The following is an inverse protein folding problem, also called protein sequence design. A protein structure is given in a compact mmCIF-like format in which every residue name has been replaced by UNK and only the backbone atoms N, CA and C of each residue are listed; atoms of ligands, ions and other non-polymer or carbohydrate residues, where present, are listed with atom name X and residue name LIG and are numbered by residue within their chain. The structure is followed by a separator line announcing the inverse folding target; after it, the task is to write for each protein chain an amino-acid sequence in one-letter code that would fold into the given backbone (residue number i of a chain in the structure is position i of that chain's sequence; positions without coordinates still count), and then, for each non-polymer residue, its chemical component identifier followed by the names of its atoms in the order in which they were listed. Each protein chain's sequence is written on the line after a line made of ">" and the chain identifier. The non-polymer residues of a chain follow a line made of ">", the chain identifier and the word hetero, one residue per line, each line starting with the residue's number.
data_IF_659103135647
#
_entry.id   IF_659103135647
#
_cell.length_a   1.000
_cell.length_b   1.000
_cell.length_c   1.000
_cell.angle_alpha   90.00
_cell.angle_beta   90.00
_cell.angle_gamma   90.00
#
_symmetry.space_group_name_H-M   'P 1'
#
loop_
_entity.id
_entity.type
_entity.pdbx_description
1 polymer ?
#
# COMPACT_ATOMS: atom_id res chain seq x y z
N UNK A 1 -47.82 17.62 4.86
CA UNK A 1 -46.12 17.06 4.98
C UNK A 1 -45.14 18.62 5.63
N UNK A 2 -44.24 18.79 6.43
CA UNK A 2 -43.99 19.72 6.45
C UNK A 2 -42.94 20.79 5.24
N UNK A 3 -42.56 20.12 4.57
CA UNK A 3 -42.18 20.75 2.48
C UNK A 3 -42.68 21.31 2.24
N UNK A 4 -44.51 20.96 2.06
CA UNK A 4 -45.15 21.89 1.51
C UNK A 4 -45.74 23.30 2.08
N UNK A 5 -45.13 23.16 3.56
CA UNK A 5 -45.45 24.52 3.94
C UNK A 5 -44.52 25.70 3.56
N UNK A 6 -43.50 25.38 2.84
CA UNK A 6 -42.30 25.98 2.66
C UNK A 6 -42.93 27.17 0.88
N UNK A 7 -42.02 27.98 1.28
CA UNK A 7 -42.72 29.29 -0.42
C UNK A 7 -41.94 28.16 -1.18
N UNK A 8 -40.64 27.97 -1.08
CA UNK A 8 -40.31 27.01 -2.28
C UNK A 8 -41.24 26.25 -3.13
N UNK A 9 -41.97 25.69 -2.39
CA UNK A 9 -42.53 24.38 -3.13
C UNK A 9 -43.62 24.81 -3.81
N UNK A 10 -43.91 26.06 -3.83
CA UNK A 10 -45.18 26.20 -4.71
C UNK A 10 -44.97 27.31 -5.54
N UNK A 11 -43.43 27.20 -5.70
CA UNK A 11 -42.72 28.06 -7.14
C UNK A 11 -42.16 26.86 -7.89
N UNK A 12 -42.33 25.70 -7.42
CA UNK A 12 -41.82 24.55 -8.35
C UNK A 12 -43.32 23.85 -9.05
N UNK A 13 -42.75 23.74 -11.04
CA UNK A 13 -43.73 23.19 -11.71
C UNK A 13 -44.49 22.65 -11.28
N UNK A 14 -46.00 22.01 -11.88
CA UNK A 14 -46.93 21.38 -11.37
C UNK A 14 -46.49 19.67 -11.44
N UNK A 15 -45.27 19.04 -12.02
CA UNK A 15 -45.08 17.98 -12.19
C UNK A 15 -44.26 17.69 -11.08
N UNK A 16 -43.10 18.41 -10.73
CA UNK A 16 -42.24 18.56 -9.84
C UNK A 16 -42.99 18.63 -8.14
N UNK A 17 -44.58 19.08 -8.13
CA UNK A 17 -44.84 19.17 -7.07
C UNK A 17 -45.37 17.78 -6.59
N UNK A 18 -45.56 17.03 -8.03
CA UNK A 18 -46.64 16.07 -8.11
C UNK A 18 -45.74 14.55 -7.53
N UNK A 19 -44.26 14.50 -8.28
CA UNK A 19 -43.18 14.08 -8.00
C UNK A 19 -42.71 13.98 -6.20
N UNK A 20 -42.77 15.43 -6.21
CA UNK A 20 -42.61 15.27 -4.79
C UNK A 20 -43.25 14.78 -3.71
N UNK A 21 -44.74 15.01 -3.98
CA UNK A 21 -45.31 14.29 -2.94
C UNK A 21 -45.71 12.59 -3.25
N UNK A 22 -45.16 12.26 -4.26
CA UNK A 22 -45.17 10.83 -4.59
C UNK A 22 -44.34 9.81 -3.86
N UNK A 23 -42.62 11.06 -3.98
CA UNK A 23 -41.56 10.12 -3.26
C UNK A 23 -41.89 10.23 -1.64
N UNK A 24 -42.42 11.13 -1.04
CA UNK A 24 -42.83 11.66 0.10
C UNK A 24 -43.87 10.84 0.91
N UNK A 25 -44.82 10.23 0.08
CA UNK A 25 -46.21 8.85 -0.03
C UNK A 25 -45.17 7.67 0.05
N UNK A 26 -44.45 7.29 -0.90
CA UNK A 26 -43.39 5.96 -1.13
C UNK A 26 -42.62 6.01 -0.12
N UNK A 27 -42.46 6.53 1.18
CA UNK A 27 -40.91 6.50 1.85
C UNK A 27 -40.16 5.48 1.88
N UNK A 28 -40.74 4.15 2.51
CA UNK A 28 -39.78 2.97 2.24
C UNK A 28 -39.20 2.73 0.67
N UNK A 29 -39.65 2.81 0.17
CA UNK A 29 -39.02 2.27 -1.66
C UNK A 29 -38.58 3.64 -2.22
N UNK A 30 -38.79 4.54 -1.65
CA UNK A 30 -37.69 5.86 -1.68
C UNK A 30 -36.20 5.59 -0.97
N UNK A 31 -36.51 5.45 -0.13
CA UNK A 31 -35.14 5.19 0.91
C UNK A 31 -34.41 3.82 0.72
N UNK A 32 -34.90 2.61 0.46
CA UNK A 32 -34.40 1.85 -0.19
C UNK A 32 -33.62 2.02 -1.73
N UNK A 33 -33.89 2.53 -2.54
CA UNK A 33 -33.52 2.92 -3.76
C UNK A 33 -32.54 4.01 -3.89
N UNK A 34 -32.89 5.10 -2.69
CA UNK A 34 -31.75 5.87 -2.57
C UNK A 34 -30.58 5.41 -1.53
N UNK A 35 -30.71 4.29 -0.61
CA UNK A 35 -29.55 3.59 0.05
C UNK A 35 -28.71 2.73 -1.09
N UNK A 36 -29.56 2.47 -2.23
CA UNK A 36 -28.87 1.40 -3.44
C UNK A 36 -28.03 2.54 -4.11
N UNK A 37 -28.36 3.44 -4.79
CA UNK A 37 -27.78 4.36 -5.08
C UNK A 37 -26.28 5.26 -4.07
N UNK A 38 -26.35 5.46 -3.01
CA UNK A 38 -25.52 5.92 -2.53
C UNK A 38 -24.48 4.54 -2.06
N UNK A 39 -25.13 3.86 -1.77
CA UNK A 39 -24.16 2.01 -1.65
C UNK A 39 -23.27 2.07 -2.85
N UNK A 40 -23.48 2.34 -3.83
CA UNK A 40 -23.25 2.05 -5.10
C UNK A 40 -22.04 3.54 -5.72
N UNK A 41 -22.82 4.33 -5.27
CA UNK A 41 -21.75 5.56 -5.37
C UNK A 41 -20.18 5.26 -4.50
N UNK A 42 -20.40 5.25 -3.49
CA UNK A 42 -19.51 5.05 -1.89
C UNK A 42 -18.36 3.75 -2.33
N UNK A 43 -19.08 3.02 -3.27
CA UNK A 43 -18.26 1.58 -3.49
C UNK A 43 -17.55 2.26 -5.14
N UNK A 44 -17.65 3.01 -5.74
CA UNK A 44 -17.28 3.22 -7.05
C UNK A 44 -16.04 4.43 -6.15
N UNK A 45 -16.39 5.04 -5.55
CA UNK A 45 -15.25 6.04 -5.23
C UNK A 45 -14.73 5.55 -4.01
N UNK A 46 -14.91 4.29 -3.52
CA UNK A 46 -13.64 3.78 -2.35
C UNK A 46 -12.76 3.43 -3.87
N UNK A 47 -12.98 2.38 -4.88
CA UNK A 47 -12.63 2.22 -5.87
C UNK A 47 -11.39 3.06 -6.34
N UNK A 48 -12.01 3.87 -6.67
CA UNK A 48 -10.95 4.77 -7.44
C UNK A 48 -9.58 5.90 -6.17
N UNK A 49 -11.19 5.91 -4.84
CA UNK A 49 -9.68 6.88 -3.84
C UNK A 49 -8.57 5.55 -3.20
N UNK A 50 -8.74 4.27 -3.46
CA UNK A 50 -7.48 3.33 -3.48
C UNK A 50 -6.64 2.98 -4.79
N UNK A 51 -7.14 3.48 -5.71
CA UNK A 51 -6.44 3.76 -6.93
C UNK A 51 -5.89 4.86 -6.77
N UNK A 52 -6.03 5.93 -6.54
CA UNK A 52 -5.74 7.08 -6.65
C UNK A 52 -4.40 7.03 -5.16
N UNK A 53 -4.61 6.25 -3.81
CA UNK A 53 -3.47 6.27 -3.13
C UNK A 53 -3.08 5.33 -3.23
N UNK A 54 -3.22 4.10 -3.86
CA UNK A 54 -1.94 3.39 -4.43
C UNK A 54 -1.04 4.13 -5.44
N UNK A 55 -1.17 4.87 -6.48
CA UNK A 55 -0.41 5.60 -6.99
C UNK A 55 0.67 6.55 -6.78
N UNK A 56 -0.04 7.32 -5.93
CA UNK A 56 0.57 8.45 -4.68
C UNK A 56 1.77 7.39 -4.03
N UNK A 57 1.09 6.13 -3.03
CA UNK A 57 2.08 5.61 -2.75
C UNK A 57 3.16 4.99 -3.84
N UNK A 58 3.40 4.41 -4.70
CA UNK A 58 4.27 3.88 -5.84
C UNK A 58 4.76 5.07 -5.87
N UNK A 59 4.35 6.65 -6.14
CA UNK A 59 5.16 7.56 -6.88
C UNK A 59 6.07 7.80 -5.77
N UNK A 60 5.79 7.84 -4.48
CA UNK A 60 6.67 8.33 -3.28
C UNK A 60 7.81 7.18 -3.32
N UNK A 61 7.60 6.58 -2.84
CA UNK A 61 8.43 4.94 -3.09
C UNK A 61 9.19 4.71 -3.98
N UNK A 62 8.72 4.53 -4.76
CA UNK A 62 9.95 4.62 -6.33
C UNK A 62 10.73 5.96 -6.54
N UNK A 63 10.24 6.63 -6.97
CA UNK A 63 10.97 8.19 -7.29
C UNK A 63 11.88 8.34 -6.13
N UNK A 64 10.80 9.08 -4.69
CA UNK A 64 12.03 9.21 -4.00
C UNK A 64 12.51 7.99 -2.72
N UNK A 65 12.29 7.09 -2.45
CA UNK A 65 12.88 5.57 -1.51
C UNK A 65 13.61 5.30 -2.25
N UNK A 66 13.66 4.90 -3.40
CA UNK A 66 14.59 3.57 -3.84
C UNK A 66 15.47 4.64 -5.00
N UNK A 67 16.53 4.54 -4.36
CA UNK A 67 17.87 5.31 -5.38
C UNK A 67 18.37 4.19 -6.10
N UNK A 68 18.44 3.20 -6.76
CA UNK A 68 19.20 2.41 -7.21
C UNK A 68 18.31 1.79 -8.29
N UNK A 69 19.15 1.01 -9.55
CA UNK A 69 18.64 0.40 -10.93
C UNK A 69 18.33 -0.57 -10.31
N UNK A 70 19.02 -1.90 -9.59
CA UNK A 70 18.94 -3.38 -9.29
C UNK A 70 19.54 -3.61 -8.17
N UNK A 71 18.95 -4.28 -7.01
CA UNK A 71 18.98 -5.65 -6.41
C UNK A 71 19.14 -6.73 -6.87
N UNK A 72 20.73 -6.98 -6.48
CA UNK A 72 21.33 -8.35 -6.82
C UNK A 72 21.13 -8.81 -5.08
N UNK A 73 20.03 -10.14 -5.33
CA UNK A 73 20.58 -11.28 -4.30
C UNK A 73 21.95 -12.13 -4.30
N UNK A 74 22.32 -12.13 -3.44
CA UNK A 74 23.51 -12.85 -3.35
C UNK A 74 22.86 -14.61 -2.78
N UNK A 75 23.74 -15.71 -3.07
CA UNK A 75 23.47 -17.07 -3.24
C UNK A 75 23.50 -16.95 -1.27
N UNK A 76 23.54 -18.07 -0.89
CA UNK A 76 23.26 -18.42 0.73
C UNK A 76 24.10 -19.17 0.75
N UNK A 77 24.51 -20.10 -0.11
CA UNK A 77 26.39 -20.50 -0.20
C UNK A 77 27.75 -19.68 -0.76
N UNK A 78 27.62 -18.51 -0.99
CA UNK A 78 28.55 -17.57 -0.81
C UNK A 78 29.36 -16.94 0.08
N UNK A 79 30.78 -16.80 0.54
CA UNK A 79 31.30 -16.78 0.82
C UNK A 79 31.33 -15.50 1.60
N UNK A 80 31.42 -14.38 2.72
CA UNK A 80 32.06 -13.20 3.02
C UNK A 80 32.81 -12.32 1.90
N UNK A 81 33.77 -13.22 1.63
CA UNK A 81 34.45 -12.74 0.67
C UNK A 81 34.64 -12.41 -0.79
N UNK A 82 33.10 -13.27 -1.53
CA UNK A 82 32.68 -13.27 -2.35
C UNK A 82 31.55 -12.32 -2.25
N UNK A 83 30.83 -11.77 -1.08
CA UNK A 83 29.89 -10.96 -0.96
C UNK A 83 30.57 -9.14 -1.02
N UNK A 84 31.74 -9.28 -0.33
CA UNK A 84 32.44 -8.17 -0.52
C UNK A 84 32.84 -7.87 -1.66
N UNK A 85 33.44 -8.23 -2.40
CA UNK A 85 33.77 -8.21 -4.12
C UNK A 85 32.46 -7.87 -5.12
N UNK A 86 31.12 -8.52 -4.03
CA UNK A 86 30.11 -8.12 -5.08
C UNK A 86 30.07 -6.51 -4.86
N UNK A 87 29.97 -5.99 -4.00
CA UNK A 87 29.17 -5.10 -2.87
C UNK A 87 30.94 -4.02 -3.67
N UNK A 88 31.99 -4.15 -3.46
CA UNK A 88 33.40 -3.13 -4.09
C UNK A 88 33.15 -3.52 -5.84
N UNK A 89 32.67 -4.09 -6.25
CA UNK A 89 32.67 -4.52 -7.94
C UNK A 89 31.49 -3.48 -8.58
N UNK A 90 30.05 -3.54 -7.72
CA UNK A 90 29.10 -3.19 -8.18
C UNK A 90 29.01 -1.52 -7.18
N UNK A 91 29.66 -1.26 -6.36
CA UNK A 91 29.54 0.21 -6.31
C UNK A 91 28.34 0.24 -5.01
N UNK A 92 27.87 -0.47 -4.53
CA UNK A 92 26.74 -0.64 -3.96
C UNK A 92 26.37 -0.66 -2.50
N UNK A 93 24.89 -0.13 -1.97
CA UNK A 93 24.42 -0.54 -0.85
C UNK A 93 24.32 -1.98 -0.39
N UNK A 94 24.33 -2.56 0.66
CA UNK A 94 24.04 -3.93 0.77
C UNK A 94 23.18 -4.28 2.49
N UNK A 95 22.60 -5.14 2.46
CA UNK A 95 22.01 -5.54 2.92
C UNK A 95 21.66 -6.66 3.91
N UNK A 96 20.92 -7.13 5.24
CA UNK A 96 20.63 -8.60 5.25
C UNK A 96 19.58 -8.66 5.97
N UNK A 97 18.41 -9.88 5.76
CA UNK A 97 17.64 -9.93 5.92
C UNK A 97 17.43 -10.56 7.68
N UNK A 98 17.13 -10.62 8.81
CA UNK A 98 17.14 -12.07 9.92
C UNK A 98 15.67 -11.90 10.35
N UNK A 99 14.97 -13.11 10.31
CA UNK A 99 13.79 -13.16 10.85
C UNK A 99 13.45 -13.06 12.36
N UNK A 100 13.26 -12.42 13.23
CA UNK A 100 12.91 -12.01 14.87
C UNK A 100 11.33 -11.74 15.07
N UNK A 101 11.44 -12.16 16.47
CA UNK A 101 10.27 -12.23 16.80
C UNK A 101 10.24 -10.76 17.96
N UNK A 102 8.81 -9.99 17.98
CA UNK A 102 8.33 -8.77 18.60
C UNK A 102 6.80 -9.27 19.20
N UNK A 103 7.17 -9.48 20.47
CA UNK A 103 5.79 -9.90 21.13
C UNK A 103 5.13 -10.79 20.33
N UNK A 104 6.03 -12.17 20.16
CA UNK A 104 5.02 -13.11 19.58
C UNK A 104 4.77 -13.05 18.05
N UNK A 105 4.76 -12.05 17.56
CA UNK A 105 4.54 -11.62 15.83
C UNK A 105 6.10 -11.70 15.41
N UNK A 106 6.40 -12.23 14.37
CA UNK A 106 7.27 -12.80 13.41
C UNK A 106 7.12 -11.61 12.10
N UNK A 107 8.50 -10.62 12.33
CA UNK A 107 8.93 -9.34 11.45
C UNK A 107 10.37 -9.46 11.02
N UNK A 108 10.63 -8.61 9.81
CA UNK A 108 12.12 -9.02 9.57
C UNK A 108 12.73 -7.66 9.98
N UNK A 109 14.05 -8.24 10.20
CA UNK A 109 14.91 -6.96 10.80
C UNK A 109 16.17 -7.20 9.52
N UNK A 110 15.92 -5.79 9.15
CA UNK A 110 16.33 -5.51 8.13
C UNK A 110 17.57 -4.74 8.17
N UNK A 111 18.98 -5.50 8.01
CA UNK A 111 20.50 -4.52 8.29
C UNK A 111 21.04 -4.01 7.34
N UNK A 112 21.20 -2.86 7.02
CA UNK A 112 21.83 -2.05 5.97
C UNK A 112 23.17 -1.60 5.95
N UNK A 113 24.14 -1.63 5.33
CA UNK A 113 25.26 -0.98 5.16
C UNK A 113 25.57 0.13 3.96
N UNK A 114 24.96 1.00 4.42
CA UNK A 114 24.47 2.48 3.78
C UNK A 114 25.88 3.60 3.54
N UNK A 115 26.25 3.21 1.72
CA UNK A 115 27.29 4.24 2.17
C UNK A 115 27.79 5.39 0.48
N UNK A 116 26.85 4.99 -0.09
CA UNK A 116 26.14 5.42 -1.27
C UNK A 116 24.98 6.03 -1.67
N UNK A 117 23.93 6.14 -0.80
CA UNK A 117 22.83 6.81 -0.78
C UNK A 117 21.76 6.13 -1.44
N UNK A 118 21.84 4.62 -1.70
CA UNK A 118 20.73 3.39 -2.53
C UNK A 118 19.95 3.63 -2.35
N UNK A 119 19.28 3.27 -0.44
CA UNK A 119 18.61 3.17 0.09
C UNK A 119 18.01 4.22 1.54
N UNK A 120 16.81 4.60 0.66
CA UNK A 120 16.38 5.62 1.67
C UNK A 120 15.50 5.14 1.80
N UNK A 121 14.72 5.59 3.23
CA UNK A 121 13.60 5.59 4.01
C UNK A 121 12.64 7.23 4.41
N UNK A 122 11.80 6.70 4.19
CA UNK A 122 10.59 7.87 4.39
C UNK A 122 9.47 8.26 5.41
N UNK A 123 9.67 9.43 6.21
CA UNK A 123 8.85 9.30 7.41
C UNK A 123 7.33 9.26 6.96
N UNK A 124 6.37 9.61 8.03
CA UNK A 124 4.63 9.92 7.78
C UNK A 124 4.34 10.90 6.98
N UNK A 125 5.23 11.94 6.68
CA UNK A 125 5.26 13.31 5.85
C UNK A 125 6.25 13.04 5.06
N UNK A 126 6.70 12.12 4.23
CA UNK A 126 6.96 12.10 3.20
C UNK A 126 8.74 12.59 3.03
N UNK A 127 9.72 12.92 4.29
CA UNK A 127 10.48 13.67 4.27
C UNK A 127 11.20 12.00 4.55
N UNK A 128 12.46 12.46 4.03
CA UNK A 128 13.41 11.18 3.59
C UNK A 128 14.44 11.46 5.19
N UNK A 129 14.49 10.27 5.80
CA UNK A 129 15.50 9.28 7.22
C UNK A 129 16.53 9.21 6.59
N UNK A 130 17.50 9.76 7.09
CA UNK A 130 19.20 9.41 7.37
C UNK A 130 18.93 8.00 7.80
N UNK A 131 19.01 7.00 7.98
CA UNK A 131 19.53 5.60 8.94
C UNK A 131 20.48 5.82 9.91
N UNK A 132 21.09 6.35 11.25
CA UNK A 132 21.91 6.74 11.93
C UNK A 132 21.89 5.39 12.76
N UNK A 133 22.88 5.43 13.48
CA UNK A 133 23.60 4.39 14.52
C UNK A 133 23.41 4.62 15.59
N UNK A 134 22.59 4.88 15.85
CA UNK A 134 21.65 5.03 17.23
C UNK A 134 20.11 4.59 17.88
N UNK A 135 19.88 4.01 16.96
CA UNK A 135 18.29 3.13 17.20
C UNK A 135 18.17 2.51 16.04
N UNK A 136 16.89 2.08 16.18
CA UNK A 136 15.85 1.25 15.51
C UNK A 136 14.80 2.05 14.43
N UNK A 137 14.49 1.82 12.71
CA UNK A 137 13.72 2.45 12.47
C UNK A 137 12.32 1.36 12.39
N UNK A 138 11.03 1.82 13.26
CA UNK A 138 9.94 0.76 12.48
C UNK A 138 9.02 1.23 11.86
N UNK A 139 8.46 0.28 10.73
CA UNK A 139 7.33 0.36 10.32
C UNK A 139 6.49 1.11 11.23
N UNK A 140 5.56 1.75 10.32
CA UNK A 140 4.27 2.61 10.85
C UNK A 140 3.39 1.62 11.44
N UNK A 141 3.38 0.39 10.80
CA UNK A 141 2.07 -0.56 11.26
C UNK A 141 2.83 -1.22 12.60
N UNK A 142 4.00 -1.64 12.85
CA UNK A 142 4.46 -1.75 13.87
C UNK A 142 4.38 -1.26 15.30
N UNK A 143 4.55 0.10 15.14
CA UNK A 143 4.81 1.58 15.96
C UNK A 143 3.50 1.20 16.07
N UNK A 144 2.41 1.29 15.76
CA UNK A 144 0.52 1.58 15.69
C UNK A 144 0.18 0.27 16.59
N UNK A 145 0.65 -0.60 15.90
CA UNK A 145 0.25 -2.11 16.33
C UNK A 145 0.68 -1.83 18.01
N UNK A 146 1.97 -2.06 18.54
CA UNK A 146 2.42 -1.97 19.51
C UNK A 146 2.51 -0.66 20.45
N UNK A 147 2.32 0.27 20.32
CA UNK A 147 1.90 1.70 20.41
C UNK A 147 3.29 2.24 20.98
N UNK A 148 4.35 2.25 20.01
CA UNK A 148 5.64 2.68 20.02
C UNK A 148 5.95 3.86 19.12
N UNK A 149 6.83 4.68 19.83
CA UNK A 149 7.22 6.00 19.12
C UNK A 149 8.59 6.17 19.76
N UNK A 150 9.11 7.14 18.84
CA UNK A 150 9.95 8.01 19.14
C UNK A 150 10.75 7.92 20.45
N UNK A 151 12.16 7.35 20.75
CA UNK A 151 12.37 7.35 22.07
C UNK A 151 12.30 6.17 22.69
N UNK A 152 11.08 5.28 22.28
CA UNK A 152 10.80 4.32 23.21
C UNK A 152 11.47 2.81 23.14
N UNK A 153 11.78 1.79 23.99
CA UNK A 153 12.48 0.99 23.46
C UNK A 153 11.70 -0.46 23.35
N UNK A 154 12.15 -1.36 22.31
CA UNK A 154 11.02 -2.69 22.38
C UNK A 154 12.57 -4.05 22.29
N UNK A 155 12.07 -5.44 22.36
CA UNK A 155 12.50 -6.51 22.30
C UNK A 155 12.49 -7.12 20.80
N UNK A 156 13.49 -7.79 20.30
CA UNK A 156 13.62 -8.69 19.38
C UNK A 156 13.89 -9.49 19.74
N UNK A 157 13.59 -11.17 19.31
CA UNK A 157 14.63 -12.29 19.37
C UNK A 157 14.33 -12.85 18.16
N UNK A 158 15.95 -13.40 17.75
CA UNK A 158 15.96 -14.45 16.27
C UNK A 158 15.08 -15.81 16.90
N UNK A 159 14.44 -15.98 15.57
CA UNK A 159 14.01 -16.98 15.72
C UNK A 159 14.73 -18.39 15.74
N UNK A 160 14.45 -19.26 16.67
CA UNK A 160 15.29 -20.63 17.50
C UNK A 160 16.58 -20.11 18.05
N UNK A 161 16.73 -19.16 18.57
CA UNK A 161 17.36 -18.68 19.49
C UNK A 161 16.83 -17.97 21.21
N UNK A 162 17.24 -18.32 22.22
CA UNK A 162 17.12 -17.30 23.50
C UNK A 162 17.00 -16.00 23.72
N UNK A 163 18.37 -15.69 22.60
CA UNK A 163 18.84 -14.72 22.67
C UNK A 163 17.72 -13.27 22.39
N UNK A 164 18.13 -12.38 22.99
CA UNK A 164 17.07 -10.74 23.57
C UNK A 164 17.48 -9.77 23.17
N UNK A 165 17.50 -9.10 21.79
CA UNK A 165 17.87 -7.84 21.72
C UNK A 165 17.10 -6.72 21.67
N UNK A 166 17.41 -5.77 22.99
CA UNK A 166 16.84 -4.80 23.41
C UNK A 166 17.24 -3.08 22.08
N UNK A 167 16.80 -2.47 21.58
CA UNK A 167 16.71 -1.67 20.76
C UNK A 167 15.85 -0.54 21.38
N UNK A 168 16.51 0.86 20.41
CA UNK A 168 15.83 2.15 20.81
C UNK A 168 14.94 2.07 20.12
N UNK A 169 13.59 3.02 19.58
CA UNK A 169 13.22 3.33 18.41
C UNK A 169 13.69 4.97 18.10
N UNK A 170 14.58 4.88 17.19
CA UNK A 170 15.06 6.23 16.51
C UNK A 170 13.61 7.22 15.76
N UNK A 171 13.27 5.95 14.99
CA UNK A 171 11.98 7.14 13.99
C UNK A 171 11.16 5.95 13.58
N UNK A 172 10.16 6.24 13.23
CA UNK A 172 9.09 5.69 12.54
C UNK A 172 9.18 6.05 10.74
N UNK A 173 8.93 5.10 9.99
CA UNK A 173 8.80 5.17 8.55
C UNK A 173 8.21 4.21 8.22
N UNK A 174 7.58 4.92 6.74
CA UNK A 174 6.62 4.00 5.75
C UNK A 174 7.47 2.94 4.67
N UNK A 175 6.57 1.47 4.95
CA UNK A 175 6.93 0.55 4.19
C UNK A 175 5.81 -0.28 3.66
N UNK A 176 6.23 -1.13 2.78
CA UNK A 176 5.09 -2.07 2.44
C UNK A 176 5.18 -3.23 2.93
N UNK A 177 6.03 -3.51 3.58
CA UNK A 177 6.39 -4.36 4.67
C UNK A 177 6.31 -4.32 5.58
N UNK A 178 5.93 -5.41 7.06
CA UNK A 178 6.34 -4.77 8.36
C UNK A 178 7.46 -5.57 8.92
N UNK A 179 8.18 -4.68 9.04
CA UNK A 179 9.62 -4.77 8.95
C UNK A 179 10.54 -3.66 10.34
N UNK A 180 11.61 -3.94 10.80
CA UNK A 180 12.41 -3.06 11.46
C UNK A 180 13.47 -2.48 10.97
N UNK A 181 14.14 -1.58 10.65
CA UNK A 181 15.26 -1.20 10.06
C UNK A 181 16.48 -0.69 10.94
N UNK A 182 17.52 -1.45 10.58
CA UNK A 182 18.97 -1.13 11.81
C UNK A 182 19.94 -0.68 10.91
N UNK A 183 21.22 0.27 10.88
CA UNK A 183 22.33 0.33 10.46
C UNK A 183 23.39 -0.86 10.58
N UNK A 184 24.00 -1.21 9.87
CA UNK A 184 25.18 -2.42 10.06
C UNK A 184 25.94 -1.72 11.56
N UNK A 185 25.79 -0.42 11.83
CA UNK A 185 26.88 -0.32 12.97
C UNK A 185 26.37 -0.56 14.22
N UNK A 186 24.92 -0.28 14.12
CA UNK A 186 24.08 -0.19 15.06
C UNK A 186 23.54 -2.17 15.94
N UNK A 187 23.52 -2.73 14.47
CA UNK A 187 23.52 -4.63 14.34
C UNK A 187 24.91 -4.92 15.48
N UNK A 188 26.04 -4.01 14.98
CA UNK A 188 27.48 -4.87 15.21
C UNK A 188 27.56 -4.36 16.58
N UNK A 189 27.43 -3.37 17.51
CA UNK A 189 26.87 -2.66 18.66
C UNK A 189 26.22 -3.85 19.78
N UNK A 190 24.99 -4.12 19.23
CA UNK A 190 24.44 -5.27 19.66
C UNK A 190 24.78 -6.63 19.83
N UNK A 191 25.80 -6.74 18.68
CA UNK A 191 26.44 -8.09 18.08
C UNK A 191 25.69 -9.10 17.46
N UNK A 192 24.19 -8.48 16.78
CA UNK A 192 23.17 -9.42 16.09
C UNK A 192 24.17 -9.70 14.60
N UNK A 193 23.98 -11.55 14.34
CA UNK A 193 24.86 -12.46 13.71
C UNK A 193 23.58 -11.87 12.54
N UNK A 194 23.88 -11.30 11.15
CA UNK A 194 23.74 -11.29 10.16
C UNK A 194 24.34 -11.85 9.31
N UNK A 195 24.25 -12.12 7.55
CA UNK A 195 24.73 -12.31 6.62
C UNK A 195 23.95 -11.80 5.52
N UNK A 196 25.04 -10.82 4.70
CA UNK A 196 24.64 -9.67 3.42
C UNK A 196 24.12 -10.69 2.57
N UNK A 197 22.62 -10.62 2.60
CA UNK A 197 21.71 -11.47 1.27
C UNK A 197 21.61 -10.48 0.16
N UNK A 198 22.05 -9.13 -0.08
CA UNK A 198 21.35 -8.34 -0.90
C UNK A 198 22.48 -7.21 -1.24
N UNK A 199 22.38 -6.76 -2.47
CA UNK A 199 23.58 -5.26 -3.04
C UNK A 199 22.92 -4.24 -3.86
N UNK A 200 22.92 -3.22 -3.77
CA UNK A 200 21.77 -2.38 -4.12
C UNK A 200 22.82 -1.55 -5.51
N UNK A 201 22.95 -1.53 -6.52
CA UNK A 201 23.61 -0.97 -7.82
C UNK A 201 22.66 0.37 -8.38
N UNK A 202 23.01 0.92 -8.89
CA UNK A 202 22.94 1.81 -10.36
C UNK A 202 22.96 0.83 -11.28
N UNK A 203 23.82 -0.04 -11.23
CA UNK A 203 23.81 -0.88 -12.71
C UNK A 203 22.70 -1.57 -12.69
N UNK A 204 22.47 -1.42 -13.86
CA UNK A 204 21.68 -1.85 -14.80
C UNK A 204 21.62 -3.17 -14.69
N UNK A 205 20.34 -4.25 -14.59
CA UNK A 205 20.11 -5.63 -14.70
C UNK A 205 21.11 -6.51 -16.20
N UNK A 206 20.89 -6.01 -16.89
CA UNK A 206 21.45 -6.87 -17.89
C UNK A 206 23.20 -6.32 -17.98
N UNK A 207 23.52 -5.43 -17.22
CA UNK A 207 25.21 -5.35 -16.73
C UNK A 207 25.63 -5.80 -15.98
N UNK A 208 24.67 -6.74 -15.29
CA UNK A 208 25.32 -7.12 -13.84
C UNK A 208 25.73 -9.41 -14.44
N UNK A 209 27.15 -8.92 -14.89
CA UNK A 209 27.55 -10.65 -15.00
C UNK A 209 26.43 -11.93 -14.12
N UNK A 210 26.14 -12.90 -14.60
CA UNK A 210 25.84 -14.24 -13.83
C UNK A 210 27.06 -14.78 -13.48
N UNK A 211 26.64 -14.93 -11.57
CA UNK A 211 27.77 -15.88 -11.10
C UNK A 211 26.94 -16.84 -10.18
N UNK A 212 27.62 -18.14 -9.60
CA UNK A 212 27.47 -18.61 -9.21
C UNK A 212 26.98 -18.30 -7.32
N UNK A 213 27.79 -16.93 -7.49
CA UNK A 213 27.73 -16.36 -5.93
C UNK A 213 26.50 -15.27 -6.13
N UNK A 214 25.61 -14.94 -7.34
CA UNK A 214 24.32 -13.97 -7.65
C UNK A 214 23.55 -14.62 -7.97
N UNK A 215 22.20 -15.43 -7.01
CA UNK A 215 21.15 -16.04 -7.07
C UNK A 215 20.34 -15.20 -8.18
N UNK A 216 20.29 -14.06 -8.13
CA UNK A 216 19.18 -13.25 -8.59
C UNK A 216 19.12 -11.93 -9.06
N UNK A 217 18.92 -10.73 -9.78
CA UNK A 217 18.72 -9.77 -10.47
C UNK A 217 17.72 -9.01 -10.47
N UNK A 218 17.01 -8.24 -9.64
CA UNK A 218 15.98 -7.52 -9.74
C UNK A 218 15.67 -6.20 -10.12
N UNK A 219 15.17 -5.52 -11.50
CA UNK A 219 15.65 -4.28 -11.32
C UNK A 219 14.73 -3.58 -10.77
N UNK A 220 14.73 -2.46 -10.93
CA UNK A 220 13.64 -1.56 -10.46
C UNK A 220 12.26 -1.25 -10.81
N UNK A 221 12.66 -0.90 -12.45
CA UNK A 221 11.65 -1.42 -13.31
C UNK A 221 10.85 -2.30 -13.56
N UNK A 222 11.97 -3.69 -12.83
CA UNK A 222 10.21 -4.76 -12.52
C UNK A 222 9.73 -4.51 -11.62
N UNK A 223 9.32 -4.43 -10.82
CA UNK A 223 8.94 -3.88 -9.58
C UNK A 223 7.96 -3.40 -9.67
N UNK A 224 8.29 -2.35 -10.52
CA UNK A 224 7.36 -0.96 -11.41
C UNK A 224 6.42 -1.95 -12.21
N UNK A 225 6.96 -2.08 -12.78
CA UNK A 225 5.92 -3.06 -14.16
C UNK A 225 4.94 -3.66 -13.37
N UNK A 226 5.45 -4.57 -12.33
CA UNK A 226 4.55 -5.53 -11.87
C UNK A 226 3.64 -4.76 -10.92
N UNK A 227 3.62 -3.70 -10.35
CA UNK A 227 2.65 -2.74 -9.78
C UNK A 227 1.72 -2.19 -10.93
N UNK A 228 2.15 -1.91 -11.78
CA UNK A 228 1.42 -0.92 -12.76
C UNK A 228 0.24 -2.44 -14.00
N UNK A 229 0.78 -3.59 -13.67
CA UNK A 229 0.05 -4.70 -14.49
C UNK A 229 -0.80 -4.54 -13.30
N UNK A 230 -0.57 -4.77 -12.00
CA UNK A 230 -1.47 -4.84 -10.88
C UNK A 230 -2.76 -3.73 -10.84
N UNK A 231 -2.18 -2.53 -10.91
CA UNK A 231 -2.99 -1.12 -11.45
C UNK A 231 -4.18 -1.47 -12.39
N UNK A 232 -3.57 -1.77 -13.59
CA UNK A 232 -3.80 -2.24 -14.79
C UNK A 232 -5.14 -3.21 -14.76
N UNK A 233 -5.17 -4.69 -13.95
CA UNK A 233 -5.86 -5.35 -13.54
C UNK A 233 -7.05 -5.08 -12.73
N UNK A 234 -7.05 -3.96 -11.82
CA UNK A 234 -7.92 -3.08 -11.04
C UNK A 234 -8.45 -2.41 -11.96
N UNK A 235 -8.60 -1.67 -12.58
CA UNK A 235 -9.16 -0.87 -13.68
C UNK A 235 -9.96 -1.54 -14.57
N UNK A 236 -9.39 -2.85 -15.04
CA UNK A 236 -10.09 -3.87 -15.53
C UNK A 236 -11.73 -3.90 -15.04
N UNK A 237 -11.35 -4.35 -13.47
CA UNK A 237 -12.99 -4.96 -12.41
C UNK A 237 -13.14 -3.32 -12.25
N UNK A 238 -12.55 -2.75 -11.88
CA UNK A 238 -13.55 -1.24 -11.99
C UNK A 238 -14.50 -1.13 -13.29
N UNK A 239 -13.88 -1.10 -14.57
CA UNK A 239 -14.90 -1.03 -15.78
C UNK A 239 -15.63 -2.27 -15.85
N UNK A 240 -15.81 -3.27 -15.17
CA UNK A 240 -16.64 -4.60 -15.70
C UNK A 240 -17.49 -4.23 -14.51
N UNK A 241 -17.30 -3.76 -13.83
CA UNK A 241 -18.20 -3.16 -12.39
C UNK A 241 -19.46 -2.49 -12.60
N UNK A 242 -18.67 -1.18 -13.42
CA UNK A 242 -19.48 -0.40 -13.39
C UNK A 242 -20.04 -0.32 -14.78
N UNK A 243 -19.71 -1.26 -16.10
CA UNK A 243 -20.91 -1.49 -17.12
C UNK A 243 -21.67 -2.41 -16.95
N UNK A 244 -21.50 -3.51 -15.79
CA UNK A 244 -22.02 -4.28 -15.07
C UNK A 244 -23.40 -3.87 -14.99
N UNK A 245 -23.31 -2.46 -13.29
CA UNK A 245 -24.24 -1.84 -13.05
C UNK A 245 -24.78 -1.01 -14.17
N UNK A 246 -24.39 -0.03 -15.22
CA UNK A 246 -24.75 0.47 -15.79
C UNK A 246 -26.09 -0.72 -16.39
N UNK A 247 -25.80 -1.59 -17.16
CA UNK A 247 -26.44 -2.75 -17.90
C UNK A 247 -27.76 -2.89 -17.36
N UNK A 248 -27.35 -3.19 -15.76
CA UNK A 248 -28.20 -3.89 -14.88
C UNK A 248 -29.61 -2.71 -14.37
N UNK A 249 -28.67 -1.50 -14.32
CA UNK A 249 -29.55 -0.21 -14.37
C UNK A 249 -30.83 -0.28 -15.32
N UNK A 250 -30.15 -0.40 -16.44
CA UNK A 250 -31.25 0.31 -17.79
C UNK A 250 -32.25 -1.45 -17.87
N UNK A 251 -31.78 -2.45 -17.55
CA UNK A 251 -32.75 -3.20 -17.17
C UNK A 251 -33.80 -3.39 -16.37
N UNK A 252 -33.32 -2.54 -14.81
CA UNK A 252 -34.07 -2.64 -14.31
C UNK A 252 -35.30 -1.57 -14.37
N UNK A 253 -34.88 -0.38 -14.92
CA UNK A 253 -35.35 0.73 -15.15
C UNK A 253 -36.23 0.77 -16.70
N UNK A 254 -36.49 -0.63 -17.20
CA UNK A 254 -37.09 -0.94 -18.71
C UNK A 254 -37.86 -1.62 -18.02
N UNK A 255 -37.90 -2.28 -17.09
CA UNK A 255 -38.49 -3.37 -16.18
C UNK A 255 -40.04 -2.36 -15.67
N UNK A 256 -39.51 -1.65 -15.02
CA UNK A 256 -40.30 -0.66 -14.20
C UNK A 256 -40.67 0.38 -15.14
N UNK A 257 -40.33 1.05 -16.42
CA UNK A 257 -41.28 2.07 -17.20
C UNK A 257 -42.03 0.80 -17.52
N UNK A 258 -42.05 -0.27 -18.31
CA UNK A 258 -43.30 -0.87 -18.78
C UNK A 258 -43.96 -1.30 -17.88
N UNK A 259 -43.72 -1.38 -16.37
CA UNK A 259 -45.14 -2.00 -15.86
C UNK A 259 -45.51 -0.97 -15.34
N UNK A 260 -45.04 0.32 -14.93
CA UNK A 260 -45.79 1.66 -14.96
C UNK A 260 -46.77 2.25 -16.19
N UNK A 261 -45.73 1.80 -17.16
CA UNK A 261 -47.25 2.13 -18.58
C UNK A 261 -48.22 1.33 -18.65
N UNK A 262 -48.10 0.27 -18.70
CA UNK A 262 -49.71 -1.27 -18.19
C UNK A 262 -50.08 -0.95 -17.36
N UNK A 263 -49.63 -0.14 -15.88
CA UNK A 263 -50.59 -0.21 -15.07
C UNK A 263 -51.22 1.67 -15.34
N UNK A 264 -50.53 2.14 -15.94
CA UNK A 264 -51.38 3.92 -16.23
C UNK A 264 -52.68 3.23 -17.58
N UNK A 265 -51.89 2.50 -18.60
CA UNK A 265 -52.89 2.05 -19.63
C UNK A 265 -54.27 1.33 -18.74
N UNK A 266 -54.22 0.13 -17.65
CA UNK A 266 -54.95 -0.34 -17.62
C UNK A 266 -56.16 0.86 -16.79
N UNK A 267 -55.44 1.85 -15.68
CA UNK A 267 -56.10 3.14 -15.10
C UNK A 267 -56.91 3.65 -16.38
N UNK A 268 -57.11 4.40 -17.66
CA UNK A 268 -57.57 4.60 -18.26
C UNK A 268 -58.56 3.75 -19.25
#
# INVERSE_FOLDING_TARGET
>A
MLVERTRLFHRLPFGTRWNMRDIVRHKSRTAMSLVGIIGCTVLVLASFGMKDTMNAFLAMYYDNGLNYSSRIFLSETATEEQRREVIEKYKGDFGGSVSVQMEGKTVSLDIYGITHDKIRIMDENTKKIEIRDDGAYLCMRLSEQFGLSEGDTFSVSPFGTDDVYTMKVAGVFRSVSENIIISEAYADSLKIPYTVDSVYTDTEKGAVEASDVIRSVQSKQMIMDSFEAFLSIMDTMIYLLVGGALLLGIIVLYNLGTMSYTERYREM
#
